data_IF_911263622948
#
_entry.id   IF_911263622948
#
_cell.length_a   1.000
_cell.length_b   1.000
_cell.length_c   1.000
_cell.angle_alpha   90.00
_cell.angle_beta   90.00
_cell.angle_gamma   90.00
#
_symmetry.space_group_name_H-M   'P 1'
#
loop_
_entity.id
_entity.type
_entity.pdbx_description
1 polymer ?
#
# COMPACT_ATOMS: atom_id res chain seq x y z
N UNK A 1 -5.97 6.55 6.12
CA UNK A 1 -4.53 6.15 6.78
C UNK A 1 -5.05 6.09 8.63
N UNK A 2 -5.14 7.65 8.68
CA UNK A 2 -4.51 7.95 10.01
C UNK A 2 -5.32 7.10 11.34
N UNK A 3 -6.49 6.51 11.36
CA UNK A 3 -6.72 5.80 12.47
C UNK A 3 -5.89 4.60 12.09
N UNK A 4 -5.78 4.10 10.98
CA UNK A 4 -4.94 2.55 11.08
C UNK A 4 -3.45 3.05 11.68
N UNK A 5 -2.75 4.04 11.43
CA UNK A 5 -1.46 4.66 11.95
C UNK A 5 -1.74 4.47 13.63
N UNK A 6 -2.82 5.17 13.78
CA UNK A 6 -3.16 5.47 15.31
C UNK A 6 -3.03 3.92 16.03
N UNK A 7 -4.09 3.33 15.66
CA UNK A 7 -4.07 1.78 16.28
C UNK A 7 -2.54 1.07 16.03
N UNK A 8 -1.97 1.20 14.84
CA UNK A 8 -0.41 0.23 15.07
C UNK A 8 0.92 1.32 15.98
N UNK A 9 0.55 2.52 15.93
CA UNK A 9 1.29 2.93 17.37
C UNK A 9 0.90 2.79 18.53
N UNK A 10 -0.17 2.40 19.12
CA UNK A 10 -0.84 1.61 20.36
C UNK A 10 -0.16 0.63 20.51
N UNK A 11 -0.20 -0.43 19.15
CA UNK A 11 0.23 -1.76 19.22
C UNK A 11 1.77 -1.69 19.34
N UNK A 12 2.38 -0.87 19.20
CA UNK A 12 3.81 -1.05 18.71
C UNK A 12 4.30 -1.48 17.57
N UNK A 13 3.68 -1.60 16.40
CA UNK A 13 3.89 -2.09 15.08
C UNK A 13 4.35 -0.96 14.26
N UNK A 14 4.33 -0.27 14.18
CA UNK A 14 4.21 1.29 13.51
C UNK A 14 5.93 1.71 13.78
N UNK A 15 6.85 1.78 12.86
CA UNK A 15 8.12 2.21 12.27
C UNK A 15 7.13 3.49 11.11
N UNK A 16 7.96 5.06 11.67
CA UNK A 16 7.62 5.74 10.74
C UNK A 16 8.86 6.06 9.96
N UNK A 17 8.65 6.02 9.08
CA UNK A 17 9.80 6.27 7.52
C UNK A 17 9.98 8.25 7.12
N UNK A 18 10.94 8.73 6.81
CA UNK A 18 10.54 10.28 6.20
C UNK A 18 10.36 10.06 4.86
N UNK A 19 10.07 9.45 4.15
CA UNK A 19 9.99 9.41 2.79
C UNK A 19 9.03 7.70 2.74
N UNK A 20 8.14 7.91 1.11
CA UNK A 20 7.52 6.80 1.50
C UNK A 20 8.39 5.77 -0.06
N UNK A 21 9.73 6.09 -0.52
CA UNK A 21 10.54 5.20 -1.24
C UNK A 21 11.29 4.13 0.03
N UNK A 22 11.85 5.30 1.36
CA UNK A 22 12.44 4.48 2.40
C UNK A 22 11.51 3.48 2.87
N UNK A 23 10.48 3.99 2.98
CA UNK A 23 9.39 2.93 3.54
C UNK A 23 9.26 1.98 3.33
N UNK A 24 9.27 1.65 1.83
CA UNK A 24 9.31 0.54 0.97
C UNK A 24 10.97 0.03 0.89
N UNK A 25 11.85 0.94 0.85
CA UNK A 25 13.15 0.24 1.40
C UNK A 25 13.28 -0.61 2.59
N UNK A 26 13.06 -0.05 3.69
CA UNK A 26 12.75 -0.39 4.83
C UNK A 26 12.07 -1.68 4.56
N UNK A 27 10.66 -1.61 3.76
CA UNK A 27 9.96 -2.99 4.25
C UNK A 27 10.71 -4.26 3.70
N UNK A 28 11.48 -3.65 2.77
CA UNK A 28 12.45 -5.05 1.92
C UNK A 28 13.66 -5.57 2.81
N UNK A 29 14.18 -4.78 3.69
CA UNK A 29 15.02 -5.10 5.13
C UNK A 29 14.07 -6.02 5.76
N UNK A 30 13.30 -5.43 6.48
CA UNK A 30 12.13 -6.25 7.12
C UNK A 30 11.53 -7.33 6.68
N UNK A 31 11.55 -7.63 5.48
CA UNK A 31 11.09 -8.76 4.88
C UNK A 31 12.92 -10.36 4.83
N UNK A 32 13.78 -9.65 4.29
CA UNK A 32 15.20 -10.43 4.77
C UNK A 32 15.21 -10.54 6.25
N UNK A 33 14.83 -9.86 7.13
CA UNK A 33 14.85 -10.05 8.76
C UNK A 33 13.77 -11.29 8.55
N UNK A 34 12.85 -11.72 7.50
CA UNK A 34 11.81 -12.97 7.75
C UNK A 34 10.40 -12.24 8.48
N UNK A 35 10.38 -11.20 8.14
CA UNK A 35 8.64 -10.06 8.45
C UNK A 35 8.12 -10.60 7.17
N UNK A 36 6.73 -9.93 7.53
CA UNK A 36 5.76 -9.91 6.56
C UNK A 36 5.72 -8.54 6.56
N UNK A 37 6.27 -7.35 6.04
CA UNK A 37 6.17 -6.25 6.15
C UNK A 37 4.98 -5.20 4.90
N UNK A 38 4.39 -4.25 5.81
CA UNK A 38 3.16 -3.36 5.04
C UNK A 38 3.70 -2.11 5.38
N UNK A 39 3.95 -1.34 3.70
CA UNK A 39 3.94 0.45 3.53
C UNK A 39 2.47 0.91 3.64
N UNK A 40 2.29 2.12 4.56
CA UNK A 40 1.36 2.38 4.59
C UNK A 40 1.37 4.40 3.83
N UNK A 41 1.07 4.22 2.72
CA UNK A 41 1.14 5.75 2.06
C UNK A 41 -0.54 6.17 0.73
N UNK A 42 -0.19 6.92 0.30
CA UNK A 42 -1.40 7.28 -0.29
C UNK A 42 -0.70 7.43 -1.90
N UNK A 43 -1.47 7.80 -2.69
CA UNK A 43 -1.77 7.46 -4.60
C UNK A 43 -0.31 8.21 -4.87
N UNK A 44 -0.35 9.44 -4.40
CA UNK A 44 1.20 10.40 -4.54
C UNK A 44 1.88 9.86 -4.38
N UNK A 45 2.37 8.87 -2.79
CA UNK A 45 3.28 8.32 -2.52
C UNK A 45 3.70 6.85 -3.18
N UNK A 46 2.86 6.65 -3.95
CA UNK A 46 3.04 5.50 -4.71
C UNK A 46 3.84 5.74 -6.02
N UNK A 47 3.94 7.23 -6.58
CA UNK A 47 4.34 7.84 -7.77
C UNK A 47 5.76 7.95 -7.56
N UNK A 48 5.85 8.52 -6.37
CA UNK A 48 7.47 8.78 -6.04
C UNK A 48 8.10 7.64 -5.66
N UNK A 49 7.57 6.67 -5.13
CA UNK A 49 8.17 5.14 -4.58
C UNK A 49 8.22 4.02 -5.79
N UNK A 50 7.99 4.42 -7.03
CA UNK A 50 7.98 3.57 -7.88
C UNK A 50 9.76 3.23 -8.68
N UNK A 51 10.55 3.90 -8.82
CA UNK A 51 11.90 3.63 -8.77
C UNK A 51 12.74 2.60 -7.94
N UNK A 52 12.15 2.59 -6.31
CA UNK A 52 12.59 1.86 -5.50
C UNK A 52 11.82 0.53 -5.75
N UNK A 53 10.27 0.46 -6.10
CA UNK A 53 9.44 -0.76 -6.45
C UNK A 53 9.63 -1.43 -7.23
N UNK A 54 10.58 -0.89 -8.59
CA UNK A 54 11.28 -1.24 -9.44
C UNK A 54 12.47 -1.60 -9.42
N UNK A 55 13.98 -0.95 -9.09
CA UNK A 55 14.49 -1.52 -9.02
C UNK A 55 15.19 -1.89 -7.65
N UNK A 56 14.41 -2.40 -6.77
CA UNK A 56 14.67 -3.27 -5.71
C UNK A 56 13.42 -4.16 -5.26
N UNK A 57 12.29 -3.67 -5.04
CA UNK A 57 11.93 -5.16 -4.61
C UNK A 57 11.15 -5.84 -5.29
N UNK A 58 11.04 -5.43 -6.86
CA UNK A 58 10.35 -6.36 -7.93
C UNK A 58 11.61 -7.02 -8.61
N UNK A 59 13.08 -6.44 -8.51
CA UNK A 59 14.21 -7.44 -9.14
C UNK A 59 14.59 -8.28 -8.08
N UNK A 60 14.83 -7.98 -7.05
CA UNK A 60 15.71 -8.65 -5.86
C UNK A 60 14.38 -9.80 -4.90
N UNK A 61 13.10 -9.73 -5.84
CA UNK A 61 11.94 -10.14 -5.22
C UNK A 61 11.90 -10.15 -3.29
N UNK A 62 11.80 -9.01 -3.22
CA UNK A 62 11.27 -8.23 -1.80
C UNK A 62 10.44 -7.71 -1.31
N UNK A 63 9.49 -8.46 -1.16
CA UNK A 63 7.98 -7.84 -1.33
C UNK A 63 7.49 -7.41 -0.17
N UNK A 64 6.34 -6.48 -0.55
CA UNK A 64 5.92 -5.55 0.90
C UNK A 64 4.54 -5.91 0.09
N UNK A 65 3.22 -5.88 1.55
CA UNK A 65 1.87 -5.08 1.20
C UNK A 65 2.12 -3.53 0.88
N UNK A 66 1.52 -3.23 0.05
CA UNK A 66 1.37 -1.94 -0.18
C UNK A 66 0.15 -1.31 0.18
N UNK A 67 -0.30 -0.71 1.27
CA UNK A 67 -1.55 -0.11 1.61
C UNK A 67 -1.39 1.36 1.20
N UNK A 68 -2.53 1.45 0.04
CA UNK A 68 -2.54 2.36 -0.19
C UNK A 68 -3.71 3.45 -0.15
N UNK A 69 -3.73 4.65 0.36
CA UNK A 69 -4.91 5.31 0.13
C UNK A 69 -5.58 5.86 -1.10
N UNK A 70 -6.62 5.64 -1.81
CA UNK A 70 -7.14 6.28 -2.58
C UNK A 70 -8.03 7.67 -2.68
N UNK A 71 -7.07 8.63 -2.98
CA UNK A 71 -7.21 10.01 -3.11
C UNK A 71 -7.77 10.52 -4.48
N UNK A 72 -8.60 11.18 -4.42
CA UNK A 72 -9.55 11.17 -6.14
C UNK A 72 -10.96 10.42 -6.19
N UNK A 73 -11.06 9.19 -5.55
CA UNK A 73 -11.85 8.51 -5.94
C UNK A 73 -12.88 8.85 -6.11
N UNK A 74 -13.98 8.57 -6.99
CA UNK A 74 -15.16 9.66 -7.35
C UNK A 74 -15.21 10.77 -7.60
N UNK A 75 -13.71 11.76 -7.93
CA UNK A 75 -13.88 13.02 -8.36
C UNK A 75 -14.22 13.78 -7.32
N UNK A 76 -14.21 13.35 -5.49
CA UNK A 76 -14.54 14.60 -4.78
C UNK A 76 -13.04 14.77 -3.72
N UNK A 77 -12.11 15.31 -4.22
CA UNK A 77 -10.78 15.66 -3.57
C UNK A 77 -10.46 16.79 -4.54
N UNK A 78 -8.95 17.40 -3.42
CA UNK A 78 -7.84 18.25 -4.30
C UNK A 78 -7.68 17.89 -5.65
N UNK A 79 -7.60 19.14 -6.42
CA UNK A 79 -7.42 18.42 -8.09
C UNK A 79 -6.16 18.07 -8.55
N UNK A 80 -4.70 17.63 -7.47
CA UNK A 80 -3.77 17.23 -7.53
C UNK A 80 -4.25 15.83 -7.26
N UNK A 81 -5.12 15.42 -6.28
CA UNK A 81 -5.47 13.82 -5.48
C UNK A 81 -6.31 13.54 -7.29
N UNK A 82 -6.55 13.95 -7.94
CA UNK A 82 -8.15 13.37 -8.66
C UNK A 82 -7.17 13.26 -10.10
N UNK A 83 -5.80 13.35 -10.53
CA UNK A 83 -5.17 12.94 -11.57
C UNK A 83 -4.12 11.74 -10.94
N UNK A 84 -3.68 11.86 -10.02
CA UNK A 84 -3.04 10.52 -9.56
C UNK A 84 -4.12 9.38 -9.17
N UNK A 85 -4.92 9.68 -8.77
CA UNK A 85 -6.15 8.86 -8.20
C UNK A 85 -7.19 8.24 -9.60
N UNK A 86 -7.28 8.81 -10.79
CA UNK A 86 -7.26 7.98 -12.28
C UNK A 86 -6.25 7.11 -12.63
N UNK A 87 -4.86 7.80 -12.23
CA UNK A 87 -4.09 7.20 -13.24
C UNK A 87 -3.67 5.85 -12.39
N UNK A 88 -3.14 6.12 -10.71
CA UNK A 88 -2.67 5.19 -10.28
C UNK A 88 -2.87 3.61 -10.87
N UNK A 89 -4.51 3.06 -10.99
CA UNK A 89 -4.69 1.27 -11.44
C UNK A 89 -3.78 0.78 -12.79
N UNK A 90 -3.88 1.68 -13.40
CA UNK A 90 -3.13 1.91 -15.16
C UNK A 90 -1.90 1.77 -14.67
N UNK A 91 -1.22 2.29 -13.91
CA UNK A 91 0.33 2.52 -13.35
C UNK A 91 0.40 1.37 -12.70
N UNK A 92 -0.63 0.37 -11.69
CA UNK A 92 -0.10 -1.01 -11.39
C UNK A 92 0.34 -2.08 -12.07
N UNK A 93 -0.75 -1.84 -13.11
CA UNK A 93 -1.30 -2.63 -14.09
C UNK A 93 -0.19 -2.81 -14.86
N UNK A 94 1.01 -1.49 -15.25
CA UNK A 94 1.84 -1.24 -16.61
C UNK A 94 3.15 -1.83 -15.33
N UNK A 95 2.98 -1.50 -14.63
CA UNK A 95 4.40 -2.15 -13.36
C UNK A 95 4.21 -3.29 -12.86
N UNK A 96 3.07 -4.40 -13.50
CA UNK A 96 2.66 -5.83 -13.05
C UNK A 96 2.77 -6.00 -11.28
N UNK A 97 2.09 -4.58 -10.38
CA UNK A 97 1.95 -4.82 -9.31
C UNK A 97 0.75 -5.26 -9.14
N UNK A 98 0.26 -6.96 -8.57
CA UNK A 98 -1.07 -6.73 -8.30
C UNK A 98 -1.80 -6.09 -7.42
N UNK A 99 -2.96 -5.60 -8.04
CA UNK A 99 -3.71 -5.01 -6.52
C UNK A 99 -5.35 -5.43 -6.51
N UNK A 100 -6.02 -5.28 -5.36
CA UNK A 100 -7.50 -4.88 -5.23
C UNK A 100 -7.84 -3.83 -4.29
N UNK A 101 -8.97 -3.03 -4.78
CA UNK A 101 -9.31 -2.51 -3.92
C UNK A 101 -10.06 -2.98 -2.77
N UNK A 102 -9.40 -2.44 -1.84
CA UNK A 102 -10.87 -2.96 -0.67
C UNK A 102 -12.48 -2.70 -0.37
N UNK A 103 -12.73 -3.60 -0.32
CA UNK A 103 -14.54 -3.53 0.01
C UNK A 103 -14.84 -3.83 1.20
N UNK A 104 -16.29 -3.11 1.88
CA UNK A 104 -16.68 -3.88 3.46
C UNK A 104 -17.11 -5.72 2.82
N UNK A 105 -18.05 -5.41 1.84
CA UNK A 105 -18.63 -6.47 1.68
C UNK A 105 -17.39 -8.18 1.02
N UNK A 106 -16.13 -7.79 0.51
CA UNK A 106 -15.04 -8.50 0.26
C UNK A 106 -13.52 -8.69 0.90
N UNK A 107 -14.14 -7.60 2.32
CA UNK A 107 -13.25 -7.15 2.76
C UNK A 107 -11.67 -8.64 3.22
N UNK A 108 -12.74 -9.81 4.02
CA UNK A 108 -11.83 -11.36 4.44
C UNK A 108 -11.16 -11.49 3.19
N UNK A 109 -11.87 -11.52 2.12
CA UNK A 109 -11.22 -12.37 0.71
C UNK A 109 -10.12 -11.57 0.04
N UNK A 110 -10.39 -9.93 0.34
CA UNK A 110 -9.36 -9.21 -0.28
C UNK A 110 -8.23 -9.31 0.79
N UNK A 111 -7.92 -9.59 1.71
CA UNK A 111 -7.17 -10.03 2.64
C UNK A 111 -6.36 -11.53 2.42
N UNK A 112 -7.35 -12.06 2.19
CA UNK A 112 -7.06 -13.55 2.19
C UNK A 112 -6.20 -13.56 0.80
N UNK A 113 -6.79 -13.12 -0.28
CA UNK A 113 -6.03 -12.54 -1.64
C UNK A 113 -4.88 -12.10 -1.49
N UNK A 114 -4.28 -10.94 -0.85
CA UNK A 114 -3.39 -10.60 -0.50
C UNK A 114 -2.10 -11.04 0.07
N UNK A 115 -2.48 -11.86 1.00
CA UNK A 115 -1.67 -12.58 1.74
C UNK A 115 -0.88 -14.19 1.04
N UNK A 116 -1.81 -14.64 0.15
CA UNK A 116 -1.43 -15.56 -0.75
C UNK A 116 -0.78 -15.03 -2.23
N UNK A 117 -1.03 -14.08 -2.47
CA UNK A 117 -0.61 -13.27 -3.50
C UNK A 117 1.06 -13.23 -3.15
N UNK A 118 1.28 -12.40 -1.98
CA UNK A 118 2.17 -11.95 -1.43
C UNK A 118 2.93 -12.83 -1.15
N UNK A 119 2.90 -14.44 -0.33
CA UNK A 119 3.96 -15.21 -0.47
C UNK A 119 3.97 -16.27 -1.84
N UNK A 120 2.94 -16.39 -2.54
CA UNK A 120 2.92 -16.84 -3.57
C UNK A 120 3.93 -16.36 -5.21
N UNK A 121 3.74 -14.78 -5.51
CA UNK A 121 4.25 -13.86 -6.36
C UNK A 121 5.95 -13.45 -5.97
N UNK A 122 6.01 -13.16 -4.50
CA UNK A 122 7.17 -12.61 -3.98
C UNK A 122 7.49 -11.36 -4.71
N UNK A 123 6.43 -10.46 -5.20
CA UNK A 123 6.55 -9.21 -5.58
C UNK A 123 5.68 -8.33 -4.14
N UNK A 124 5.79 -6.95 -4.50
CA UNK A 124 4.78 -6.33 -3.72
C UNK A 124 3.45 -6.25 -4.01
N UNK A 125 2.50 -6.25 -3.66
CA UNK A 125 1.27 -6.28 -3.55
C UNK A 125 0.20 -5.12 -2.80
N UNK A 126 -0.30 -4.42 -3.88
CA UNK A 126 -1.25 -3.50 -3.58
C UNK A 126 -2.52 -3.69 -3.04
N UNK A 127 -3.03 -2.63 -1.47
CA UNK A 127 -4.28 -2.86 -1.63
C UNK A 127 -4.22 -1.27 -1.46
N UNK A 128 -5.81 -1.64 -2.08
CA UNK A 128 -6.18 0.11 -2.54
C UNK A 128 -7.26 0.58 -1.39
N UNK A 129 -7.19 1.59 -0.48
CA UNK A 129 -8.03 1.69 0.42
C UNK A 129 -8.99 3.36 -0.09
N UNK A 130 -10.11 3.14 -0.29
CA UNK A 130 -11.02 4.19 -0.50
C UNK A 130 -11.19 5.09 0.86
N UNK A 131 -12.19 6.22 0.63
CA UNK A 131 -12.52 6.54 2.07
C UNK A 131 -13.46 5.92 2.34
N UNK A 132 -13.69 6.18 3.80
CA UNK A 132 -14.80 5.45 4.56
C UNK A 132 -15.12 4.13 4.61
N UNK A 133 -13.85 3.21 3.98
CA UNK A 133 -14.02 1.79 3.85
C UNK A 133 -13.44 1.27 5.66
N UNK A 134 -13.11 1.88 6.19
CA UNK A 134 -11.86 1.55 7.83
C UNK A 134 -12.93 2.34 8.30
N UNK A 135 -14.10 2.09 8.76
CA UNK A 135 -14.99 2.85 10.05
C UNK A 135 -14.61 2.30 11.43
N UNK A 136 -14.18 3.22 12.59
CA UNK A 136 -14.19 2.66 13.95
C UNK A 136 -12.42 3.28 14.43
N UNK A 137 -11.52 4.12 13.28
CA UNK A 137 -10.24 4.30 14.21
C UNK A 137 -10.64 6.10 14.35
N UNK A 138 -11.34 6.85 14.95
CA UNK A 138 -11.54 7.95 15.73
C UNK A 138 -10.98 7.75 17.35
N UNK A 139 -10.03 8.49 17.32
CA UNK A 139 -10.25 9.41 19.05
C UNK A 139 -10.91 9.59 19.54
#
# INVERSE_FOLDING_TARGET
LGGIIEELLTRKLYTSAVREDEAVAMAAGAFMAGKIPAVLMQNSGLGTSLNTLLSLNMIYRQPCILLVSWRGFEGKDAPEHLVMGETMPQLLDTMKIPHRTLSEPTMADDLRWVAQTFMKQRVPVALLIKKGIIKGLHP
#
